data_IF_064369822291
#
_entry.id   IF_064369822291
#
_cell.length_a   1.000
_cell.length_b   1.000
_cell.length_c   1.000
_cell.angle_alpha   90.00
_cell.angle_beta   90.00
_cell.angle_gamma   90.00
#
_symmetry.space_group_name_H-M   'P 1'
#
loop_
_entity.id
_entity.type
_entity.pdbx_description
1 polymer ?
#
# COMPACT_ATOMS: atom_id res chain seq x y z
N UNK A 1 27.24 26.27 -4.10
CA UNK A 1 26.10 25.72 -2.36
C UNK A 1 26.69 24.35 -2.01
N UNK A 2 27.51 24.19 -1.18
CA UNK A 2 28.16 22.74 -1.41
C UNK A 2 26.29 21.68 -1.13
N UNK A 3 26.21 20.50 -1.36
CA UNK A 3 25.46 19.98 -0.85
C UNK A 3 25.34 19.34 0.71
N UNK A 4 24.01 19.04 0.69
CA UNK A 4 24.49 18.69 1.85
C UNK A 4 24.80 17.00 1.97
N UNK A 5 25.89 16.85 3.51
CA UNK A 5 26.86 15.57 3.54
C UNK A 5 25.95 15.18 4.48
N UNK A 6 26.42 13.33 4.14
CA UNK A 6 25.77 11.99 5.35
C UNK A 6 26.13 12.74 6.76
N UNK A 7 27.60 13.42 6.94
CA UNK A 7 28.28 13.50 8.28
C UNK A 7 28.03 14.42 9.08
N UNK A 8 27.03 15.79 8.33
CA UNK A 8 26.33 16.91 8.79
C UNK A 8 24.53 16.66 9.40
N UNK A 9 24.29 15.68 9.10
CA UNK A 9 22.85 15.36 9.16
C UNK A 9 23.09 13.63 10.04
N UNK A 10 21.53 14.10 11.09
CA UNK A 10 21.45 13.07 11.99
C UNK A 10 20.94 11.62 10.83
N UNK A 11 21.21 10.20 11.59
CA UNK A 11 20.57 9.00 10.53
C UNK A 11 19.00 9.29 10.18
N UNK A 12 18.31 9.96 10.91
CA UNK A 12 16.79 10.50 10.51
C UNK A 12 16.37 11.11 9.58
N UNK A 13 17.75 12.73 9.74
CA UNK A 13 16.94 13.33 8.40
C UNK A 13 18.22 12.97 7.36
N UNK A 14 18.55 12.17 7.34
CA UNK A 14 19.59 11.63 6.15
C UNK A 14 19.16 10.64 5.51
N UNK A 15 18.53 10.19 5.99
CA UNK A 15 17.07 9.17 5.35
C UNK A 15 15.92 10.21 4.71
N UNK A 16 15.50 10.91 5.14
CA UNK A 16 14.42 12.24 4.46
C UNK A 16 15.22 12.57 3.35
N UNK A 17 16.70 13.24 3.50
CA UNK A 17 17.27 13.72 2.58
C UNK A 17 17.53 12.57 1.23
N UNK A 18 17.96 11.63 2.05
CA UNK A 18 18.24 10.39 0.61
C UNK A 18 17.23 10.28 -0.08
N UNK A 19 16.08 9.94 0.52
CA UNK A 19 14.72 9.67 -0.25
C UNK A 19 14.07 10.88 -0.92
N UNK A 20 14.01 11.98 -0.69
CA UNK A 20 13.83 12.86 -1.11
C UNK A 20 14.56 13.28 -2.50
N UNK A 21 15.90 13.20 -2.46
CA UNK A 21 16.82 13.64 -3.51
C UNK A 21 16.97 12.42 -4.52
N UNK A 22 16.91 11.07 -4.20
CA UNK A 22 16.92 10.13 -5.22
C UNK A 22 15.31 10.48 -5.78
N UNK A 23 14.50 10.72 -5.20
CA UNK A 23 12.87 10.86 -6.02
C UNK A 23 12.78 11.79 -7.08
N UNK A 24 14.02 12.79 -6.46
CA UNK A 24 13.91 13.52 -7.72
C UNK A 24 15.21 13.60 -8.75
N UNK A 25 15.94 12.66 -8.08
CA UNK A 25 16.87 12.36 -9.52
C UNK A 25 16.09 11.84 -10.10
N UNK A 26 15.44 10.55 -9.58
CA UNK A 26 14.85 9.84 -10.54
C UNK A 26 13.70 10.34 -11.95
N UNK A 27 13.02 11.23 -10.97
CA UNK A 27 12.33 12.47 -12.11
C UNK A 27 12.91 12.77 -13.15
N UNK A 28 14.24 13.23 -13.36
CA UNK A 28 15.33 13.55 -14.53
C UNK A 28 15.71 12.17 -15.09
N UNK A 29 15.51 11.42 -14.93
CA UNK A 29 15.98 10.19 -15.67
C UNK A 29 15.00 9.13 -16.41
N UNK A 30 15.53 8.60 -17.35
CA UNK A 30 15.13 8.25 -18.37
C UNK A 30 13.78 6.88 -17.55
N UNK A 31 13.07 6.64 -19.00
CA UNK A 31 12.48 5.32 -18.43
C UNK A 31 13.41 4.20 -18.06
N UNK A 32 12.73 3.47 -17.36
CA UNK A 32 13.32 1.97 -16.93
C UNK A 32 12.31 0.92 -18.32
N UNK A 33 13.07 0.26 -19.02
CA UNK A 33 12.52 -1.01 -19.65
C UNK A 33 12.93 -2.29 -18.79
N UNK A 34 11.03 -3.07 -18.82
CA UNK A 34 11.45 -4.13 -18.16
C UNK A 34 10.54 -4.94 -19.27
N UNK A 35 11.08 -6.19 -19.57
CA UNK A 35 10.53 -7.21 -20.49
C UNK A 35 10.02 -8.06 -19.49
N UNK A 36 8.60 -8.13 -20.23
CA UNK A 36 7.20 -9.42 -19.27
C UNK A 36 7.09 -10.38 -20.49
N UNK A 37 7.68 -11.62 -20.00
CA UNK A 37 7.04 -12.69 -20.56
C UNK A 37 6.03 -13.82 -19.91
N UNK A 38 5.19 -14.33 -20.97
CA UNK A 38 4.53 -15.19 -20.41
C UNK A 38 4.54 -16.12 -21.11
N UNK A 39 4.37 -17.97 -20.68
CA UNK A 39 4.22 -18.75 -21.55
C UNK A 39 2.79 -19.68 -20.95
N UNK A 40 2.37 -19.65 -21.50
CA UNK A 40 0.98 -20.32 -21.21
C UNK A 40 1.48 -22.20 -21.76
N UNK A 41 0.45 -23.08 -20.39
CA UNK A 41 0.95 -24.51 -20.78
C UNK A 41 -1.12 -25.31 -20.37
N UNK A 42 -0.70 -25.99 -21.65
CA UNK A 42 -1.67 -27.01 -21.51
C UNK A 42 -1.82 -28.11 -20.31
N UNK A 43 -1.82 -28.47 -19.73
CA UNK A 43 -1.79 -29.52 -18.71
C UNK A 43 -3.14 -30.69 -19.01
N UNK A 44 -3.01 -31.51 -19.84
CA UNK A 44 -4.51 -32.10 -20.07
C UNK A 44 -5.66 -31.27 -20.11
N UNK A 45 -5.48 -30.59 -21.16
CA UNK A 45 -6.88 -29.76 -21.66
C UNK A 45 -6.60 -28.55 -20.35
N UNK A 46 -6.30 -28.16 -18.89
CA UNK A 46 -5.98 -27.39 -18.46
C UNK A 46 -4.98 -26.23 -18.38
N UNK A 47 -5.62 -25.26 -18.73
CA UNK A 47 -4.39 -23.94 -18.74
C UNK A 47 -4.24 -23.43 -18.08
N UNK A 48 -2.96 -23.49 -17.37
CA UNK A 48 -1.42 -22.98 -16.39
C UNK A 48 -0.81 -21.97 -17.40
N UNK A 49 -0.31 -20.54 -16.42
CA UNK A 49 0.81 -19.67 -17.05
C UNK A 49 1.86 -19.74 -16.18
N UNK A 50 2.69 -19.53 -16.62
CA UNK A 50 3.90 -19.18 -15.31
C UNK A 50 4.40 -17.48 -16.47
N UNK A 51 4.69 -16.22 -15.71
CA UNK A 51 5.00 -15.54 -15.93
C UNK A 51 7.04 -14.88 -15.23
N UNK A 52 7.66 -14.30 -16.37
CA UNK A 52 8.91 -14.08 -16.01
C UNK A 52 9.08 -12.57 -16.18
N UNK A 53 9.79 -11.52 -15.65
CA UNK A 53 10.32 -10.51 -16.13
C UNK A 53 11.71 -10.61 -15.94
N UNK A 54 11.88 -9.30 -16.77
CA UNK A 54 13.50 -8.94 -16.52
C UNK A 54 13.45 -7.54 -17.12
N UNK A 55 14.67 -6.88 -15.71
CA UNK A 55 14.46 -5.16 -16.47
C UNK A 55 15.61 -4.81 -17.62
N UNK A 56 15.62 -4.33 -18.52
CA UNK A 56 16.31 -4.65 -20.12
C UNK A 56 17.19 -3.38 -19.98
N UNK A 57 16.46 -2.07 -19.26
CA UNK A 57 17.27 -1.23 -18.73
C UNK A 57 16.75 0.01 -17.92
N UNK A 58 17.62 0.37 -17.22
CA UNK A 58 17.35 0.26 -15.71
C UNK A 58 16.70 1.91 -15.39
N UNK A 59 16.88 2.81 -16.49
CA UNK A 59 16.36 3.85 -15.83
C UNK A 59 16.40 4.71 -14.76
N UNK A 60 14.96 5.41 -14.65
CA UNK A 60 15.00 5.95 -13.18
C UNK A 60 15.00 4.42 -11.85
N UNK A 61 15.23 2.73 -12.15
CA UNK A 61 15.36 2.71 -11.46
C UNK A 61 16.57 2.31 -10.07
N UNK A 62 17.49 3.01 -11.15
CA UNK A 62 18.74 3.03 -10.56
C UNK A 62 19.25 3.98 -9.27
N UNK A 63 17.76 5.15 -9.35
CA UNK A 63 18.05 5.95 -8.38
C UNK A 63 17.39 5.20 -7.07
N UNK A 64 16.02 4.60 -7.55
CA UNK A 64 15.12 3.85 -6.53
C UNK A 64 15.36 2.49 -6.43
N UNK A 65 16.04 2.19 -5.91
CA UNK A 65 16.88 0.89 -5.89
C UNK A 65 15.59 -0.49 -5.21
N UNK A 66 15.34 0.35 -4.04
CA UNK A 66 14.01 -0.24 -3.42
C UNK A 66 12.41 -0.50 -3.89
N UNK A 67 12.25 0.05 -5.53
CA UNK A 67 11.42 -0.61 -6.57
C UNK A 67 12.19 -1.59 -7.48
N UNK A 68 13.38 -1.99 -7.60
CA UNK A 68 13.38 -3.14 -8.19
C UNK A 68 13.11 -4.35 -7.52
N UNK A 69 12.34 -5.21 -8.64
CA UNK A 69 11.85 -7.05 -8.17
C UNK A 69 13.79 -7.78 -8.73
N UNK A 70 13.53 -8.51 -8.15
CA UNK A 70 14.51 -9.84 -8.75
C UNK A 70 13.41 -10.36 -9.67
N UNK A 71 14.90 -10.45 -10.91
CA UNK A 71 14.40 -10.75 -12.29
C UNK A 71 14.19 -12.14 -12.20
N UNK A 72 12.93 -12.50 -13.00
CA UNK A 72 12.53 -13.74 -13.37
C UNK A 72 12.47 -14.28 -14.51
N UNK A 73 13.85 -14.97 -15.09
CA UNK A 73 14.02 -15.82 -16.04
C UNK A 73 13.39 -17.14 -16.26
N UNK A 74 12.35 -17.50 -17.13
CA UNK A 74 12.40 -18.51 -17.91
C UNK A 74 13.14 -19.01 -18.59
N UNK A 75 13.02 -20.25 -18.37
CA UNK A 75 14.03 -21.12 -19.75
C UNK A 75 13.55 -20.76 -21.42
N UNK A 76 14.53 -21.00 -22.07
CA UNK A 76 13.73 -20.67 -23.53
C UNK A 76 13.09 -22.19 -23.95
N UNK A 77 11.86 -21.66 -24.15
CA UNK A 77 10.58 -22.62 -25.09
C UNK A 77 9.99 -21.90 -26.20
N UNK A 78 9.67 -23.01 -27.04
CA UNK A 78 9.21 -23.49 -28.29
C UNK A 78 8.31 -23.94 -27.83
N UNK A 79 7.42 -22.47 -29.21
CA UNK A 79 6.05 -22.99 -29.07
C UNK A 79 5.12 -24.84 -29.76
N UNK A 80 4.73 -25.53 -28.88
CA UNK A 80 4.30 -26.85 -29.18
C UNK A 80 5.54 -27.77 -28.83
N UNK A 81 6.30 -27.19 -27.69
CA UNK A 81 7.41 -27.80 -26.79
C UNK A 81 6.48 -28.83 -26.27
N UNK A 82 6.83 -30.05 -25.84
CA UNK A 82 6.60 -30.72 -24.93
C UNK A 82 7.45 -31.02 -23.48
N UNK A 83 6.76 -30.36 -22.90
CA UNK A 83 7.35 -30.36 -20.97
C UNK A 83 6.75 -31.74 -20.48
N UNK A 84 7.99 -32.41 -19.83
CA UNK A 84 7.67 -34.15 -19.52
C UNK A 84 7.73 -34.00 -17.98
N UNK A 85 8.20 -33.20 -17.10
CA UNK A 85 8.16 -33.47 -15.88
C UNK A 85 7.15 -32.51 -14.92
N UNK A 86 6.25 -33.03 -14.73
CA UNK A 86 5.20 -32.03 -13.66
C UNK A 86 4.86 -32.70 -12.52
N UNK A 87 5.32 -32.72 -11.60
CA UNK A 87 4.42 -32.38 -10.55
C UNK A 87 3.35 -31.50 -9.94
N UNK A 88 1.97 -32.68 -9.82
CA UNK A 88 1.19 -32.04 -9.48
C UNK A 88 0.55 -31.62 -8.47
N UNK A 89 -0.33 -30.81 -7.53
CA UNK A 89 -0.45 -30.38 -6.15
C UNK A 89 -1.99 -29.78 -6.27
N UNK A 90 -2.80 -30.18 -5.13
CA UNK A 90 -4.25 -29.73 -4.98
C UNK A 90 -3.68 -29.44 -3.69
N UNK A 91 -3.95 -27.53 -4.05
CA UNK A 91 -3.85 -26.67 -2.71
C UNK A 91 -5.11 -26.60 -1.76
N UNK A 92 -5.54 -27.19 -0.58
CA UNK A 92 -6.02 -26.24 -0.12
C UNK A 92 -5.48 -24.85 0.54
N UNK A 93 -6.67 -23.80 0.08
CA UNK A 93 -5.96 -22.42 0.56
C UNK A 93 -7.32 -21.57 1.25
N UNK A 94 -7.30 -20.91 2.15
CA UNK A 94 -8.28 -19.91 3.02
C UNK A 94 -7.90 -18.55 2.66
N UNK A 95 -9.23 -18.30 2.83
CA UNK A 95 -9.56 -16.46 2.56
C UNK A 95 -8.57 -16.04 4.18
N UNK A 96 -8.12 -15.23 3.68
CA UNK A 96 -7.35 -14.26 4.72
C UNK A 96 -7.85 -13.36 5.20
N UNK A 97 -8.61 -12.23 6.78
CA UNK A 97 -8.48 -11.73 7.09
C UNK A 97 -8.51 -9.96 6.44
N UNK A 98 -8.84 -9.38 5.93
CA UNK A 98 -8.01 -7.97 5.75
C UNK A 98 -7.03 -7.43 6.84
N UNK A 99 -5.87 -7.04 6.36
CA UNK A 99 -4.93 -6.79 6.97
C UNK A 99 -5.36 -5.33 7.78
N UNK A 100 -4.83 -5.08 9.28
CA UNK A 100 -4.73 -3.81 10.04
C UNK A 100 -4.41 -2.71 9.32
N UNK A 101 -4.88 -1.53 9.53
CA UNK A 101 -4.41 -0.21 8.97
C UNK A 101 -2.79 -0.29 9.50
N UNK A 102 -1.27 0.08 8.33
CA UNK A 102 -0.55 0.57 9.20
C UNK A 102 -0.62 2.35 9.41
N UNK A 103 -0.05 3.34 9.31
CA UNK A 103 -0.22 4.53 9.84
C UNK A 103 -0.37 5.23 8.15
N UNK A 104 0.15 4.55 7.29
CA UNK A 104 0.47 4.71 6.06
C UNK A 104 -0.66 4.49 5.14
N UNK A 105 -1.26 3.43 5.22
CA UNK A 105 -2.38 3.11 4.70
C UNK A 105 -3.83 3.98 5.60
N UNK A 106 -3.83 4.02 7.16
CA UNK A 106 -4.79 4.64 7.61
C UNK A 106 -4.57 6.67 7.04
N UNK A 107 -3.36 6.90 7.05
CA UNK A 107 -3.51 8.67 5.71
C UNK A 107 -3.99 8.21 4.69
N UNK A 108 -3.91 7.40 3.76
CA UNK A 108 -4.25 6.87 2.25
C UNK A 108 -5.75 6.94 2.84
N UNK A 109 -6.49 6.00 3.44
CA UNK A 109 -7.91 5.87 3.86
C UNK A 109 -8.42 7.40 4.62
N UNK A 110 -7.66 8.11 5.20
CA UNK A 110 -8.03 9.95 5.63
C UNK A 110 -8.28 10.59 4.04
N UNK A 111 -7.26 10.37 3.21
CA UNK A 111 -7.58 11.05 2.10
C UNK A 111 -8.39 10.64 1.22
N UNK A 112 -8.54 9.79 0.70
CA UNK A 112 -9.69 9.01 0.15
C UNK A 112 -11.14 9.48 0.85
N UNK A 113 -11.20 9.34 2.34
CA UNK A 113 -12.47 10.06 3.02
C UNK A 113 -12.57 11.65 2.97
N UNK A 114 -11.65 12.26 2.23
CA UNK A 114 -11.71 13.73 3.02
C UNK A 114 -11.59 14.30 4.04
N UNK A 115 -11.02 13.18 5.10
CA UNK A 115 -11.03 13.69 6.79
C UNK A 115 -9.47 14.15 6.53
N UNK A 116 -9.41 15.59 6.95
CA UNK A 116 -7.84 16.33 7.01
C UNK A 116 -7.63 16.44 5.94
N UNK A 117 -6.27 17.41 6.07
CA UNK A 117 -5.63 17.97 4.64
C UNK A 117 -4.08 17.09 5.05
N UNK A 118 -3.21 17.06 3.72
CA UNK A 118 -2.37 16.23 3.89
C UNK A 118 -1.36 17.49 5.19
N UNK A 119 -1.69 17.96 5.86
CA UNK A 119 -0.56 18.59 7.09
C UNK A 119 -0.95 17.96 8.30
N UNK A 120 -2.34 17.74 8.33
CA UNK A 120 -3.02 17.62 9.94
C UNK A 120 -3.21 16.12 9.96
N UNK A 121 -3.39 14.80 8.59
CA UNK A 121 -3.55 13.96 8.90
C UNK A 121 -2.67 13.03 10.18
N UNK A 122 -1.19 13.72 9.71
CA UNK A 122 -0.12 13.17 10.54
C UNK A 122 -0.35 13.39 12.21
N UNK A 123 -1.06 14.48 12.49
CA UNK A 123 -1.00 15.00 13.96
C UNK A 123 -2.33 14.86 14.11
N UNK A 124 -3.78 14.24 13.63
CA UNK A 124 -4.67 13.23 13.98
C UNK A 124 -4.11 12.08 14.40
N UNK A 125 -3.44 11.62 14.01
CA UNK A 125 -3.06 9.96 14.13
C UNK A 125 -2.47 10.26 15.31
N UNK A 126 -1.00 10.87 15.59
CA UNK A 126 -0.80 10.90 16.04
C UNK A 126 -1.22 11.03 17.71
N UNK A 127 -2.64 12.05 17.51
CA UNK A 127 -3.19 12.27 18.94
C UNK A 127 -3.96 10.98 19.26
N UNK A 128 -4.23 10.40 18.01
CA UNK A 128 -5.01 8.71 18.96
C UNK A 128 -4.14 7.73 19.52
N UNK A 129 -2.48 7.94 19.40
CA UNK A 129 -1.66 7.47 19.81
C UNK A 129 -0.98 8.02 21.24
N UNK A 130 -1.58 9.35 21.21
CA UNK A 130 -1.05 10.01 22.79
C UNK A 130 -2.25 9.62 23.67
N UNK A 131 -3.47 9.81 23.16
CA UNK A 131 -4.40 9.58 23.95
C UNK A 131 -4.69 8.15 24.19
N UNK A 132 -3.90 7.19 23.95
CA UNK A 132 -4.05 5.88 24.04
C UNK A 132 -5.17 5.18 23.27
N UNK A 133 -5.54 5.75 22.77
CA UNK A 133 -6.67 5.16 21.81
C UNK A 133 -6.69 3.90 20.86
N UNK A 134 -5.06 3.72 20.21
CA UNK A 134 -4.61 3.34 19.87
C UNK A 134 -3.25 2.83 19.95
N UNK A 135 -2.54 1.77 19.64
CA UNK A 135 -0.98 1.21 19.60
C UNK A 135 -0.69 0.53 19.00
N UNK A 136 0.65 0.27 18.45
CA UNK A 136 1.22 -0.92 17.66
C UNK A 136 1.29 -0.21 15.94
N UNK A 137 1.96 -0.74 15.73
CA UNK A 137 1.95 -0.65 13.61
C UNK A 137 2.28 -1.86 12.95
N UNK A 138 1.12 -2.24 12.67
CA UNK A 138 0.02 -1.94 12.09
C UNK A 138 -0.83 -1.36 13.55
N UNK A 139 -1.88 -0.91 13.41
CA UNK A 139 -2.69 -0.27 14.51
C UNK A 139 -3.48 -1.39 15.20
N UNK A 140 -3.19 -1.26 16.15
CA UNK A 140 -4.97 -2.37 16.93
C UNK A 140 -5.40 -0.73 17.69
N UNK A 141 -6.70 -1.05 17.82
CA UNK A 141 -7.39 -0.55 19.24
C UNK A 141 -7.40 -1.01 20.67
N UNK A 142 -7.78 0.32 20.97
CA UNK A 142 -7.79 -0.31 22.54
C UNK A 142 -8.61 0.30 23.26
N UNK A 143 -9.50 -1.00 24.24
CA UNK A 143 -10.33 -0.58 24.92
C UNK A 143 -11.06 0.53 24.87
N UNK A 144 -10.55 1.44 25.65
CA UNK A 144 -10.80 3.02 25.38
C UNK A 144 -11.21 3.68 24.25
N UNK A 145 -10.30 3.54 23.45
CA UNK A 145 -10.63 4.08 21.93
C UNK A 145 -12.08 3.42 21.54
N UNK A 146 -11.87 1.55 21.23
CA UNK A 146 -13.26 1.33 21.08
C UNK A 146 -14.53 1.82 22.05
N UNK A 147 -14.61 2.23 23.57
CA UNK A 147 -15.25 2.61 23.58
C UNK A 147 -15.66 4.05 23.53
N UNK A 148 -14.89 4.91 22.91
CA UNK A 148 -15.21 5.87 22.73
C UNK A 148 -16.04 6.50 21.67
N UNK A 149 -14.68 5.37 20.62
CA UNK A 149 -15.86 5.21 19.39
C UNK A 149 -17.16 5.16 18.83
N UNK A 150 -17.59 3.75 19.99
CA UNK A 150 -18.86 3.29 19.75
C UNK A 150 -19.93 4.52 20.46
N UNK A 151 -19.62 5.14 21.74
CA UNK A 151 -20.35 6.14 22.41
C UNK A 151 -20.41 7.05 21.44
N UNK A 152 -19.43 7.94 20.46
CA UNK A 152 -19.86 8.51 19.96
C UNK A 152 -20.65 8.11 18.51
N UNK A 153 -20.80 7.15 17.91
CA UNK A 153 -21.35 6.68 16.83
C UNK A 153 -22.53 6.65 17.28
N UNK A 154 -23.16 6.28 18.63
CA UNK A 154 -24.57 6.06 19.34
C UNK A 154 -25.47 6.99 19.37
N UNK A 155 -24.54 8.41 19.75
CA UNK A 155 -24.83 9.72 19.66
C UNK A 155 -25.34 10.45 18.77
N UNK A 156 -24.12 10.42 17.55
CA UNK A 156 -23.98 11.11 16.55
C UNK A 156 -25.20 10.60 15.37
N UNK A 157 -25.56 9.18 15.52
CA UNK A 157 -26.94 8.41 14.86
C UNK A 157 -27.69 9.17 15.53
N UNK A 158 -28.14 9.30 17.37
CA UNK A 158 -29.20 10.15 17.75
C UNK A 158 -29.69 11.35 16.78
N UNK A 159 -28.77 12.07 17.15
CA UNK A 159 -28.61 13.36 16.71
C UNK A 159 -29.08 13.47 15.16
N UNK A 160 -28.56 12.76 14.26
CA UNK A 160 -28.93 12.31 12.96
C UNK A 160 -30.68 12.01 12.87
N UNK A 161 -30.83 11.08 13.71
CA UNK A 161 -32.55 10.57 13.48
C UNK A 161 -33.42 11.98 14.15
N UNK A 162 -32.90 12.42 15.11
CA UNK A 162 -33.57 13.55 15.57
C UNK A 162 -34.03 15.19 14.94
N UNK A 163 -32.72 14.99 13.53
CA UNK A 163 -33.02 16.24 12.93
C UNK A 163 -33.79 15.85 11.63
N UNK A 164 -33.91 14.45 11.05
CA UNK A 164 -34.69 13.83 9.71
C UNK A 164 -36.05 14.19 10.82
N UNK A 165 -36.71 13.52 12.28
CA UNK A 165 -37.72 13.92 12.72
C UNK A 165 -38.68 15.08 13.09
N UNK A 166 -37.37 15.70 12.77
CA UNK A 166 -37.67 17.53 12.92
C UNK A 166 -38.71 17.88 11.54
N UNK A 167 -38.01 17.45 10.69
CA UNK A 167 -38.79 17.81 9.33
C UNK A 167 -40.09 17.17 8.92
N UNK A 168 -41.27 17.22 9.45
CA UNK A 168 -42.66 16.64 8.96
C UNK A 168 -43.73 18.53 9.11
N UNK A 169 -43.89 18.82 8.08
CA UNK A 169 -45.42 19.46 7.82
C UNK A 169 -45.38 20.40 8.80
N UNK A 170 -45.75 21.83 8.13
CA UNK A 170 -46.37 22.26 7.27
C UNK A 170 -45.95 23.41 6.56
N UNK A 171 -46.20 24.23 5.41
CA UNK A 171 -46.96 24.34 3.84
C UNK A 171 -47.69 25.29 4.26
N UNK A 172 -47.41 26.41 3.16
CA UNK A 172 -47.82 27.14 2.34
C UNK A 172 -46.72 27.84 1.08
#
# INVERSE_FOLDING_TARGET
TDGASKEKLSPQEWKVYDLVTRHFLATLAEEALQMTMQVDIDISGEPFYISGSRIVREGWLRYLPYFKSADVILPQLKDGEKVQDLNKEILAKETQPPPRYTQGRLVEKMEELGLGTKSTRHSIIKSLYDRGYVVGNPLVPRETGIAVASTLIKHAQKNLQSRDDGRVRAGY
#
